data_IF_970053169896
#
_entry.id   IF_970053169896
#
_cell.length_a   1.000
_cell.length_b   1.000
_cell.length_c   1.000
_cell.angle_alpha   90.00
_cell.angle_beta   90.00
_cell.angle_gamma   90.00
#
_symmetry.space_group_name_H-M   'P 1'
#
loop_
_entity.id
_entity.type
_entity.pdbx_description
1 polymer ?
#
# COMPACT_ATOMS: atom_id res chain seq x y z
N UNK A 1 5.08 -33.46 1.35
CA UNK A 1 3.63 -32.72 1.73
C UNK A 1 3.85 -32.52 2.80
N UNK A 2 3.62 -30.95 3.06
CA UNK A 2 3.91 -30.25 4.60
C UNK A 2 2.37 -30.66 4.96
N UNK A 3 2.74 -31.23 6.52
CA UNK A 3 1.46 -31.54 7.61
C UNK A 3 0.39 -30.17 7.19
N UNK A 4 -1.05 -30.61 7.42
CA UNK A 4 -1.98 -29.68 8.31
C UNK A 4 -1.35 -28.77 9.43
N UNK A 5 -0.87 -29.53 10.11
CA UNK A 5 -0.16 -28.29 11.44
C UNK A 5 0.83 -27.41 11.21
N UNK A 6 1.32 -27.57 10.27
CA UNK A 6 2.48 -27.10 9.34
C UNK A 6 2.37 -25.57 9.19
N UNK A 7 1.17 -26.01 7.72
CA UNK A 7 0.36 -25.11 7.47
C UNK A 7 -0.22 -23.92 8.03
N UNK A 8 -1.35 -24.64 8.70
CA UNK A 8 -1.60 -23.60 9.40
C UNK A 8 -0.88 -22.72 10.57
N UNK A 9 0.27 -23.09 11.09
CA UNK A 9 1.54 -22.61 12.01
C UNK A 9 2.18 -21.46 11.03
N UNK A 10 2.48 -21.37 9.89
CA UNK A 10 2.61 -20.97 9.52
C UNK A 10 1.83 -19.52 9.16
N UNK A 11 0.85 -20.02 8.70
CA UNK A 11 -0.50 -19.06 8.69
C UNK A 11 -0.62 -17.90 9.34
N UNK A 12 -0.62 -18.53 11.00
CA UNK A 12 -0.77 -17.68 11.82
C UNK A 12 0.11 -16.64 12.07
N UNK A 13 1.74 -17.37 11.18
CA UNK A 13 2.89 -16.58 11.71
C UNK A 13 2.64 -15.98 10.66
N UNK A 14 2.37 -16.05 9.50
CA UNK A 14 2.37 -14.60 8.36
C UNK A 14 1.75 -13.74 9.01
N UNK A 15 0.05 -14.14 9.29
CA UNK A 15 -0.56 -12.91 9.61
C UNK A 15 0.09 -12.08 10.45
N UNK A 16 0.39 -12.79 11.73
CA UNK A 16 1.25 -11.69 12.61
C UNK A 16 2.69 -10.80 12.20
N UNK A 17 3.13 -11.56 11.35
CA UNK A 17 4.11 -10.28 10.81
C UNK A 17 3.34 -9.45 9.86
N UNK A 18 2.42 -9.62 9.10
CA UNK A 18 1.38 -8.67 8.36
C UNK A 18 0.44 -7.48 9.45
N UNK A 19 -0.06 -8.01 10.45
CA UNK A 19 -0.34 -6.78 11.64
C UNK A 19 0.97 -6.15 12.18
N UNK A 20 1.56 -6.59 12.68
CA UNK A 20 2.66 -6.03 13.12
C UNK A 20 3.15 -4.58 11.94
N UNK A 21 3.42 -5.28 10.63
CA UNK A 21 3.79 -4.28 9.38
C UNK A 21 2.08 -3.22 9.30
N UNK A 22 1.40 -3.88 9.07
CA UNK A 22 0.02 -2.56 9.93
C UNK A 22 0.11 -1.65 10.62
N UNK A 23 0.01 -2.32 11.98
CA UNK A 23 0.67 -1.72 13.26
C UNK A 23 2.15 -0.13 13.05
N UNK A 24 2.75 -0.40 12.35
CA UNK A 24 4.03 0.58 12.76
C UNK A 24 3.80 0.54 10.48
N UNK A 25 3.08 0.72 10.01
CA UNK A 25 3.35 1.05 8.82
C UNK A 25 3.78 2.15 8.05
N UNK A 26 3.90 3.44 9.26
CA UNK A 26 4.47 4.55 9.36
C UNK A 26 5.81 4.85 8.32
N UNK A 27 6.43 3.42 9.32
CA UNK A 27 8.23 2.73 9.07
C UNK A 27 8.57 3.26 7.58
N UNK A 28 7.42 2.58 7.30
CA UNK A 28 7.50 2.29 5.65
C UNK A 28 7.26 3.21 4.64
N UNK A 29 6.60 4.00 4.78
CA UNK A 29 6.24 5.34 4.13
C UNK A 29 7.36 5.64 3.43
N UNK A 30 8.58 6.34 3.83
CA UNK A 30 9.80 6.74 3.70
C UNK A 30 10.07 6.17 2.44
N UNK A 31 10.28 4.92 2.66
CA UNK A 31 10.61 3.95 1.46
C UNK A 31 9.80 3.55 0.15
N UNK A 32 8.52 3.55 0.72
CA UNK A 32 7.58 3.72 -0.43
C UNK A 32 7.70 4.89 -1.26
N UNK A 33 7.56 5.97 -0.79
CA UNK A 33 7.42 7.00 -1.50
C UNK A 33 8.59 7.11 -2.11
N UNK A 34 9.83 6.95 -2.04
CA UNK A 34 10.94 7.22 -2.60
C UNK A 34 10.79 6.38 -3.89
N UNK A 35 10.69 5.17 -3.63
CA UNK A 35 10.38 4.20 -4.90
C UNK A 35 9.51 4.27 -5.89
N UNK A 36 8.18 4.93 -5.41
CA UNK A 36 7.03 5.60 -5.84
C UNK A 36 7.50 6.50 -6.93
N UNK A 37 8.50 7.98 -6.39
CA UNK A 37 9.08 8.78 -6.82
C UNK A 37 10.03 8.25 -7.89
N UNK A 38 11.10 7.06 -7.81
CA UNK A 38 11.36 6.88 -8.96
C UNK A 38 11.16 5.75 -10.00
N UNK A 39 10.01 5.23 -9.89
CA UNK A 39 9.43 4.23 -10.49
C UNK A 39 7.83 5.84 -11.73
N UNK A 40 7.83 6.56 -10.77
CA UNK A 40 6.89 7.16 -11.44
C UNK A 40 7.19 8.47 -11.82
N UNK A 41 8.22 9.12 -11.48
CA UNK A 41 7.93 10.48 -11.45
C UNK A 41 7.64 11.37 -10.13
N UNK A 42 7.33 12.68 -10.44
CA UNK A 42 6.82 13.39 -9.71
C UNK A 42 5.66 12.91 -9.17
N UNK A 43 5.12 12.65 -7.80
CA UNK A 43 3.93 11.89 -7.36
C UNK A 43 3.64 12.46 -5.59
N UNK A 44 2.44 12.75 -5.43
CA UNK A 44 2.19 12.40 -3.92
C UNK A 44 1.62 11.35 -3.70
N UNK A 45 1.80 11.06 -1.95
CA UNK A 45 1.64 9.69 -1.42
C UNK A 45 0.84 9.82 -0.40
N UNK A 46 -0.42 9.56 -0.46
CA UNK A 46 -1.31 9.67 1.31
C UNK A 46 -1.76 8.47 1.33
N UNK A 47 -2.15 8.16 2.83
CA UNK A 47 -2.64 7.22 3.20
C UNK A 47 -4.03 7.41 4.02
N UNK A 48 -4.75 6.41 3.19
CA UNK A 48 -6.29 6.33 3.85
C UNK A 48 -6.84 4.88 4.38
N UNK A 49 -8.12 4.99 4.58
CA UNK A 49 -8.36 3.60 4.79
C UNK A 49 -8.73 3.42 6.30
N UNK A 50 -8.88 1.77 6.86
CA UNK A 50 -8.76 1.22 8.29
C UNK A 50 -7.40 1.55 8.94
N UNK A 51 -6.52 2.01 8.56
CA UNK A 51 -5.54 2.46 9.51
C UNK A 51 -5.45 3.52 10.11
N UNK A 52 -6.23 4.74 9.56
CA UNK A 52 -6.47 5.87 9.98
C UNK A 52 -7.58 5.74 11.25
N UNK A 53 -8.30 5.42 10.81
CA UNK A 53 -9.16 5.02 12.56
C UNK A 53 -9.12 3.78 13.36
N UNK A 54 -7.96 3.02 12.97
CA UNK A 54 -7.04 2.37 14.23
C UNK A 54 -8.03 0.95 14.14
N UNK A 55 -9.16 1.09 13.12
CA UNK A 55 -9.95 -0.34 12.89
C UNK A 55 -9.85 -1.25 12.06
N UNK A 56 -8.02 -1.78 12.05
CA UNK A 56 -7.68 -2.88 11.32
C UNK A 56 -7.74 -4.34 11.85
N UNK A 57 -7.15 -5.17 10.77
CA UNK A 57 -6.72 -6.70 11.87
C UNK A 57 -5.65 -6.95 10.65
N UNK A 58 -5.30 -8.26 11.50
CA UNK A 58 -4.07 -8.67 10.61
C UNK A 58 -4.52 -9.23 9.35
N UNK A 59 -6.14 -9.04 8.86
CA UNK A 59 -5.95 -9.68 7.08
C UNK A 59 -6.58 -8.21 6.61
N UNK A 60 -6.41 -7.25 6.84
CA UNK A 60 -6.53 -5.52 6.61
C UNK A 60 -5.08 -5.10 5.45
N UNK A 61 -5.29 -4.01 5.03
CA UNK A 61 -4.51 -3.84 4.34
C UNK A 61 -4.05 -2.53 4.52
N UNK A 62 -3.28 -1.98 4.27
CA UNK A 62 -2.64 -0.15 4.26
C UNK A 62 -2.95 0.16 2.95
N UNK A 63 -4.18 1.35 2.84
CA UNK A 63 -4.33 1.47 1.93
C UNK A 63 -3.53 2.73 1.25
N UNK A 64 -2.64 3.18 0.34
CA UNK A 64 -2.16 3.73 -0.15
C UNK A 64 -2.70 4.43 -1.75
N UNK A 65 -3.11 6.14 -1.66
CA UNK A 65 -3.42 6.42 -2.29
C UNK A 65 -2.27 7.16 -3.34
N UNK A 66 -2.07 6.76 -4.74
CA UNK A 66 -0.38 7.58 -5.33
C UNK A 66 -1.19 7.81 -6.77
N UNK A 67 -1.44 9.60 -6.54
CA UNK A 67 -1.32 10.44 -7.27
C UNK A 67 -0.12 10.96 -8.46
N UNK A 68 -0.82 10.72 -9.52
CA UNK A 68 0.21 10.68 -10.48
C UNK A 68 -0.22 11.72 -11.32
N UNK A 69 0.71 12.35 -12.32
CA UNK A 69 0.37 13.01 -14.04
C UNK A 69 -0.23 12.13 -14.45
N UNK A 70 0.29 11.19 -15.11
CA UNK A 70 -0.25 10.08 -16.08
C UNK A 70 -0.21 8.55 -15.25
N UNK A 71 -1.22 7.70 -15.50
CA UNK A 71 -1.71 6.62 -14.79
C UNK A 71 -0.77 5.63 -16.19
N UNK A 72 -0.71 4.31 -15.41
CA UNK A 72 -0.84 3.22 -15.90
C UNK A 72 -1.53 2.89 -17.14
N UNK A 73 -1.33 2.43 -18.49
CA UNK A 73 -2.89 2.84 -19.23
C UNK A 73 -2.96 1.46 -19.61
N UNK A 74 -2.40 0.27 -18.83
CA UNK A 74 -2.74 -1.06 -18.41
C UNK A 74 -2.73 -1.66 -17.47
N UNK A 75 -3.26 -2.62 -17.12
CA UNK A 75 -3.60 -3.73 -15.67
C UNK A 75 -1.98 -4.46 -15.74
N UNK A 76 -1.42 -4.72 -17.01
CA UNK A 76 -0.27 -5.07 -17.18
C UNK A 76 0.69 -4.17 -16.52
N UNK A 77 0.64 -3.29 -17.32
CA UNK A 77 1.54 -2.10 -17.07
C UNK A 77 1.46 -1.52 -15.45
N UNK A 78 0.38 -1.39 -15.12
CA UNK A 78 0.40 -1.18 -13.55
C UNK A 78 0.95 -2.14 -12.63
N UNK A 79 0.95 -3.51 -13.09
CA UNK A 79 1.16 -4.44 -12.05
C UNK A 79 2.95 -4.60 -12.57
N UNK A 80 3.21 -4.62 -13.10
CA UNK A 80 4.48 -3.95 -13.49
C UNK A 80 5.38 -2.97 -12.71
N UNK A 81 4.90 -1.87 -12.74
CA UNK A 81 4.97 -0.42 -11.96
C UNK A 81 4.75 -0.53 -10.40
N UNK A 82 3.80 -1.63 -10.03
CA UNK A 82 3.76 -2.12 -8.12
C UNK A 82 4.65 -2.95 -7.78
N UNK A 83 4.84 -3.95 -8.61
CA UNK A 83 6.27 -5.20 -8.51
C UNK A 83 7.60 -3.69 -8.28
N UNK A 84 7.60 -3.00 -9.14
CA UNK A 84 9.07 -2.38 -9.16
C UNK A 84 8.60 -1.15 -7.77
N UNK A 85 7.82 -0.93 -7.30
CA UNK A 85 7.48 -0.51 -6.32
C UNK A 85 8.19 -0.94 -5.29
N UNK A 86 7.45 -2.00 -4.96
CA UNK A 86 7.50 -3.64 -4.01
C UNK A 86 9.13 -3.53 -3.78
N UNK A 87 9.83 -3.92 -4.86
CA UNK A 87 10.82 -4.02 -5.33
C UNK A 87 12.07 -3.39 -4.46
N UNK A 88 11.68 -1.91 -5.01
CA UNK A 88 12.60 -0.60 -5.19
C UNK A 88 12.51 -0.37 -2.79
N UNK A 89 11.30 -0.29 -2.52
CA UNK A 89 10.58 -0.28 -1.43
C UNK A 89 11.18 -1.61 0.13
N UNK A 90 12.02 -2.26 -0.59
CA UNK A 90 11.90 -3.66 0.20
C UNK A 90 11.14 -4.51 0.98
N UNK A 91 9.92 -4.88 -0.16
CA UNK A 91 8.50 -5.27 0.42
C UNK A 91 8.64 -6.27 0.46
N UNK A 92 8.65 -7.14 1.50
CA UNK A 92 8.55 -8.60 1.74
C UNK A 92 7.01 -9.36 0.44
N UNK A 93 7.01 -10.37 0.00
CA UNK A 93 5.54 -11.26 -0.37
C UNK A 93 4.65 -10.72 0.08
N UNK A 94 4.40 -10.89 1.46
CA UNK A 94 3.64 -11.11 2.20
C UNK A 94 2.80 -9.29 2.66
N UNK A 95 3.34 -8.22 2.39
CA UNK A 95 3.05 -7.11 2.16
C UNK A 95 2.02 -6.77 2.96
N UNK A 96 1.30 -5.57 3.53
CA UNK A 96 0.10 -4.97 3.34
C UNK A 96 -0.45 -3.97 2.79
N UNK A 97 0.57 -3.41 2.42
CA UNK A 97 0.44 -2.22 1.47
C UNK A 97 0.08 -2.66 0.05
N UNK A 98 -1.43 -1.54 -0.24
CA UNK A 98 -2.06 -1.60 -1.31
C UNK A 98 -1.87 -0.63 -2.13
N UNK A 99 -1.65 -0.46 -3.54
CA UNK A 99 -1.28 0.76 -4.27
C UNK A 99 -2.36 0.86 -5.16
N UNK A 100 -3.19 2.13 -4.89
CA UNK A 100 -3.88 2.99 -5.43
C UNK A 100 -3.57 4.30 -6.62
N UNK A 101 -2.85 3.89 -7.83
CA UNK A 101 -2.33 4.29 -8.88
C UNK A 101 -3.69 5.52 -9.37
N UNK A 102 -3.75 6.60 -9.19
CA UNK A 102 -4.56 7.65 -9.87
C UNK A 102 -3.72 9.04 -10.45
N UNK A 103 -4.91 9.09 -11.68
CA UNK A 103 -4.85 10.74 -12.24
C UNK A 103 -5.39 12.10 -10.96
N UNK A 104 -5.14 13.02 -11.32
CA UNK A 104 -6.41 13.77 -10.90
C UNK A 104 -7.52 13.56 -10.96
N UNK A 105 -8.50 13.01 -11.95
CA UNK A 105 -9.60 12.87 -11.82
C UNK A 105 -10.27 11.78 -10.63
N UNK A 106 -8.93 10.71 -11.06
CA UNK A 106 -9.43 9.52 -9.76
C UNK A 106 -9.09 9.70 -8.54
N UNK A 107 -8.85 10.92 -8.41
CA UNK A 107 -8.30 11.49 -6.82
C UNK A 107 -9.35 11.79 -5.95
N UNK A 108 -9.69 12.63 -7.18
CA UNK A 108 -11.02 13.41 -6.98
C UNK A 108 -12.46 12.43 -6.32
N UNK A 109 -12.19 11.41 -7.01
CA UNK A 109 -13.15 10.50 -7.40
C UNK A 109 -13.52 9.73 -5.84
N UNK A 110 -11.90 9.67 -5.66
CA UNK A 110 -11.38 8.91 -4.28
C UNK A 110 -12.02 9.70 -2.86
N UNK A 111 -11.92 11.04 -3.12
CA UNK A 111 -12.33 12.29 -1.72
C UNK A 111 -14.00 12.29 -1.87
N UNK A 112 -14.80 13.00 -3.23
CA UNK A 112 -15.55 13.44 -3.58
C UNK A 112 -16.63 12.49 -3.30
N UNK A 113 -16.50 11.05 -4.25
CA UNK A 113 -17.21 10.27 -4.63
C UNK A 113 -17.68 8.91 -3.15
N UNK A 114 -16.18 8.48 -3.36
CA UNK A 114 -15.78 7.94 -2.11
C UNK A 114 -15.71 8.10 -0.68
N UNK A 115 -15.95 9.31 -0.23
CA UNK A 115 -15.68 10.37 0.84
C UNK A 115 -14.43 9.83 1.58
N UNK A 116 -13.39 9.19 0.89
CA UNK A 116 -12.23 8.93 1.78
C UNK A 116 -11.21 10.35 2.22
N UNK A 117 -10.86 10.20 3.37
CA UNK A 117 -10.37 11.38 4.18
C UNK A 117 -8.73 10.97 3.72
N UNK A 118 -8.01 10.71 2.56
CA UNK A 118 -6.73 10.69 2.60
C UNK A 118 -5.72 11.73 2.99
N UNK A 119 -4.98 11.21 4.20
CA UNK A 119 -3.68 12.06 5.03
C UNK A 119 -2.10 12.27 4.20
N UNK A 120 -1.54 13.05 4.02
CA UNK A 120 -0.18 12.98 3.05
C UNK A 120 0.50 12.55 3.98
N UNK A 121 1.76 11.52 3.16
CA UNK A 121 2.34 10.74 3.60
C UNK A 121 3.24 11.90 4.78
N UNK A 122 3.71 12.73 3.97
CA UNK A 122 4.19 14.01 4.97
C UNK A 122 3.87 14.75 6.52
N UNK A 123 2.32 14.67 6.28
CA UNK A 123 1.69 14.58 7.70
C UNK A 123 1.57 14.00 8.88
N UNK A 124 2.37 12.69 8.37
CA UNK A 124 2.55 11.50 8.82
C UNK A 124 3.78 11.16 9.99
N UNK A 125 4.98 11.54 9.08
CA UNK A 125 6.74 11.26 9.36
C UNK A 125 6.74 12.59 10.49
#
# INVERSE_FOLDING_TARGET
MRSREEVRSELIRRGRKRYLMIKNYRRYLPAIKRACENVLGECELYVFGSVLTGKFTAGSDVDLLIKVKEVPKSLRERAKVEVKIEELAGLPDYHPFEFHIVDEAGFKRYVEVLKVKPVKVEELL
#
